data_IF_158243126307
#
_entry.id   IF_158243126307
#
_cell.length_a   1.000
_cell.length_b   1.000
_cell.length_c   1.000
_cell.angle_alpha   90.00
_cell.angle_beta   90.00
_cell.angle_gamma   90.00
#
_symmetry.space_group_name_H-M   'P 1'
#
loop_
_entity.id
_entity.type
_entity.pdbx_description
1 polymer ?
#
# COMPACT_ATOMS: atom_id res chain seq x y z
N UNK A 1 37.37 4.73 6.80
CA UNK A 1 36.45 5.50 5.94
C UNK A 1 35.48 5.21 5.77
N UNK A 2 34.62 6.32 6.07
CA UNK A 2 32.91 6.25 6.12
C UNK A 2 32.04 6.90 4.99
N UNK A 3 31.87 5.77 3.89
CA UNK A 3 30.99 6.66 3.11
C UNK A 3 30.03 7.40 3.25
N UNK A 4 29.57 8.28 3.46
CA UNK A 4 28.05 8.99 3.33
C UNK A 4 27.58 8.53 2.22
N UNK A 5 26.62 7.99 2.24
CA UNK A 5 25.63 7.98 1.07
C UNK A 5 24.33 8.83 0.71
N UNK A 6 24.78 10.25 0.11
CA UNK A 6 23.74 11.06 0.13
C UNK A 6 22.87 10.66 -0.91
N UNK A 7 21.84 10.02 -0.09
CA UNK A 7 20.48 9.94 -1.25
C UNK A 7 20.13 11.08 -1.56
N UNK A 8 20.14 11.87 -2.65
CA UNK A 8 19.66 13.20 -3.44
C UNK A 8 18.16 12.92 -3.39
N UNK A 9 16.99 12.84 -2.37
CA UNK A 9 15.84 12.91 -2.30
C UNK A 9 15.43 13.74 -3.61
N UNK A 10 15.18 13.69 -4.61
CA UNK A 10 14.11 13.73 -5.68
C UNK A 10 12.93 13.26 -5.31
N UNK A 11 12.14 14.96 -4.43
CA UNK A 11 11.06 14.47 -3.81
C UNK A 11 10.22 13.73 -3.83
N UNK A 12 10.79 12.24 -2.80
CA UNK A 12 9.55 10.94 -3.02
C UNK A 12 8.99 11.53 -2.19
N UNK A 13 7.38 11.51 -2.62
CA UNK A 13 6.10 11.62 -2.20
C UNK A 13 6.17 11.15 -0.89
N UNK A 14 6.18 11.68 0.47
CA UNK A 14 6.07 11.24 1.97
C UNK A 14 5.44 10.12 2.19
N UNK A 15 4.62 10.20 1.45
CA UNK A 15 2.92 9.25 1.15
C UNK A 15 3.27 8.03 0.70
N UNK A 16 4.19 7.96 0.23
CA UNK A 16 4.78 7.10 -0.77
C UNK A 16 5.77 5.80 0.30
N UNK A 17 5.11 4.45 0.85
CA UNK A 17 6.24 3.74 1.65
C UNK A 17 7.66 3.12 1.15
N UNK A 18 8.71 3.92 1.48
CA UNK A 18 9.86 3.49 0.88
C UNK A 18 10.51 2.61 1.94
N UNK A 19 11.75 1.58 1.69
CA UNK A 19 12.29 1.07 2.47
C UNK A 19 13.99 1.00 2.12
N UNK A 20 14.52 1.75 2.27
CA UNK A 20 16.08 2.21 2.55
C UNK A 20 16.91 0.47 2.56
N UNK A 21 16.95 0.02 1.91
CA UNK A 21 17.47 -1.59 1.29
C UNK A 21 19.34 -0.95 1.10
N UNK A 22 20.29 -1.65 1.81
CA UNK A 22 21.55 -2.23 1.20
C UNK A 22 22.27 -3.23 0.42
N UNK A 23 22.45 -2.94 -0.99
CA UNK A 23 22.80 -3.98 -1.31
C UNK A 23 24.42 -4.04 -2.01
N UNK A 24 24.70 -4.87 -1.86
CA UNK A 24 26.34 -4.86 -1.89
C UNK A 24 27.19 -3.76 -1.66
N UNK A 25 26.99 -3.00 -0.60
CA UNK A 25 27.46 -1.74 0.16
C UNK A 25 26.95 -0.28 -0.93
N UNK A 26 26.11 -0.19 -1.64
CA UNK A 26 25.07 0.18 -1.96
C UNK A 26 23.61 0.45 -1.56
N UNK A 27 23.31 1.45 -1.53
CA UNK A 27 21.89 2.78 -0.60
C UNK A 27 20.69 2.55 -1.89
N UNK A 28 19.82 2.01 -1.91
CA UNK A 28 18.76 1.66 -2.74
C UNK A 28 17.47 2.28 -1.70
N UNK A 29 16.48 2.89 -2.32
CA UNK A 29 15.20 2.80 -2.25
C UNK A 29 13.98 2.15 -2.99
N UNK A 30 13.74 0.71 -2.07
CA UNK A 30 12.58 0.10 -2.90
C UNK A 30 11.19 0.71 -2.22
N UNK A 31 10.32 0.85 -3.15
CA UNK A 31 8.88 1.50 -2.71
C UNK A 31 8.30 -0.55 -2.21
N UNK A 32 7.66 -0.55 -0.98
CA UNK A 32 7.04 -1.23 -0.42
C UNK A 32 5.77 -1.32 -0.86
N UNK A 33 5.67 -2.09 -2.04
CA UNK A 33 3.82 -2.35 -2.39
C UNK A 33 3.85 -2.98 -1.09
N UNK A 34 2.97 -2.31 -0.97
CA UNK A 34 1.69 -3.21 0.02
C UNK A 34 0.10 -3.03 -0.93
N UNK A 35 -0.95 -3.39 -0.37
CA UNK A 35 -1.98 -3.31 -0.86
C UNK A 35 -2.86 -2.22 -0.58
N UNK A 36 -2.32 -1.02 -0.03
CA UNK A 36 -3.11 0.27 0.17
C UNK A 36 -1.90 1.46 0.29
N UNK A 37 -1.01 1.53 -0.61
CA UNK A 37 -0.12 2.42 -0.97
C UNK A 37 -0.20 3.77 -1.71
N UNK A 38 -1.58 4.23 -1.94
CA UNK A 38 -1.94 4.98 -3.18
C UNK A 38 -2.23 6.24 -1.38
N UNK A 39 -2.08 7.14 -1.41
CA UNK A 39 -2.75 8.65 -0.42
C UNK A 39 -4.20 8.04 -0.39
N UNK A 40 -5.18 7.94 0.58
CA UNK A 40 -6.61 8.57 0.18
C UNK A 40 -7.02 8.58 1.98
N UNK A 41 -7.61 9.48 1.86
CA UNK A 41 -9.01 10.61 3.16
C UNK A 41 -9.77 9.56 3.46
N UNK A 42 -10.43 8.65 3.05
CA UNK A 42 -11.34 8.32 3.11
C UNK A 42 -11.73 6.43 2.60
N UNK A 43 -12.29 5.96 3.73
CA UNK A 43 -12.56 4.40 3.80
C UNK A 43 -13.85 3.85 3.49
N UNK A 44 -14.39 3.71 2.26
CA UNK A 44 -15.65 2.89 2.30
C UNK A 44 -15.66 1.53 2.32
N UNK A 45 -16.43 0.65 3.12
CA UNK A 45 -16.48 -0.54 3.53
C UNK A 45 -17.91 -1.55 2.96
N UNK A 46 -17.88 -2.76 2.66
CA UNK A 46 -19.00 -3.78 1.93
C UNK A 46 -18.77 -4.72 2.80
N UNK A 47 -20.27 -4.93 3.36
CA UNK A 47 -20.16 -6.63 4.27
C UNK A 47 -21.01 -7.45 3.42
N UNK A 48 -21.11 -8.18 3.53
CA UNK A 48 -22.40 -9.41 3.17
C UNK A 48 -22.24 -10.13 4.20
N UNK A 49 -23.45 -10.27 5.18
CA UNK A 49 -23.63 -10.67 6.46
C UNK A 49 -22.72 -10.26 7.21
N UNK A 50 -21.69 -10.82 8.27
CA UNK A 50 -20.40 -10.46 9.05
C UNK A 50 -19.52 -10.18 8.26
N UNK A 51 -19.30 -10.60 6.55
CA UNK A 51 -18.29 -10.80 6.19
C UNK A 51 -17.42 -9.30 5.29
N UNK A 52 -16.69 -8.80 5.69
CA UNK A 52 -16.37 -7.81 4.19
C UNK A 52 -16.06 -8.49 3.96
N UNK A 53 -16.65 -8.04 2.07
CA UNK A 53 -16.61 -8.43 1.21
C UNK A 53 -15.64 -7.28 -0.04
N UNK A 54 -15.75 -5.81 0.45
CA UNK A 54 -15.17 -4.68 -0.17
C UNK A 54 -14.88 -3.54 0.94
N UNK A 55 -13.55 -3.03 0.47
CA UNK A 55 -13.05 -2.07 0.75
C UNK A 55 -12.46 -1.23 -0.28
N UNK A 56 -12.84 0.60 -0.43
CA UNK A 56 -12.96 1.47 -1.13
C UNK A 56 -11.86 2.46 -0.69
N UNK A 57 -10.90 2.75 -1.26
CA UNK A 57 -9.93 4.13 -0.55
C UNK A 57 -10.04 5.29 -1.61
N UNK A 58 -10.74 5.87 -0.82
CA UNK A 58 -11.05 7.36 -2.42
C UNK A 58 -9.97 8.74 -1.37
N UNK A 59 -9.77 9.34 -2.39
CA UNK A 59 -9.02 10.75 -2.37
C UNK A 59 -10.31 11.60 -2.39
N UNK A 60 -10.22 12.69 -1.92
CA UNK A 60 -11.21 13.77 -2.07
C UNK A 60 -12.29 12.97 -2.63
N UNK A 61 -13.05 12.24 -2.36
CA UNK A 61 -14.10 11.31 -3.06
C UNK A 61 -13.88 10.37 -4.36
N UNK A 62 -12.39 10.50 -5.15
CA UNK A 62 -12.42 9.69 -5.59
C UNK A 62 -11.38 8.57 -5.49
N UNK A 63 -12.09 7.50 -6.30
CA UNK A 63 -11.62 6.36 -6.10
C UNK A 63 -10.39 6.07 -6.36
N UNK A 64 -9.03 5.44 -5.35
CA UNK A 64 -7.66 5.49 -5.85
C UNK A 64 -7.59 3.93 -5.72
N UNK A 65 -8.16 3.29 -5.11
CA UNK A 65 -8.50 1.81 -4.85
C UNK A 65 -9.43 0.93 -4.43
N UNK A 66 -9.69 -0.43 -5.11
CA UNK A 66 -10.70 -0.96 -4.67
C UNK A 66 -10.05 -2.48 -3.99
N UNK A 67 -10.48 -3.20 -2.99
CA UNK A 67 -10.05 -4.41 -2.56
C UNK A 67 -11.29 -5.07 -2.55
N UNK A 68 -10.92 -6.35 -3.23
CA UNK A 68 -12.20 -7.96 -3.18
C UNK A 68 -11.90 -8.63 -2.04
N UNK A 69 -12.73 -9.15 -1.13
CA UNK A 69 -12.02 -9.86 -0.29
C UNK A 69 -13.64 -11.45 -0.18
N UNK A 70 -12.54 -12.51 -1.03
CA UNK A 70 -13.12 -13.34 -0.70
C UNK A 70 -12.97 -14.70 -0.10
N UNK A 71 -13.96 -15.19 0.15
CA UNK A 71 -14.29 -16.43 1.65
C UNK A 71 -14.78 -17.78 1.07
N UNK A 72 -14.70 -18.41 1.71
CA UNK A 72 -15.18 -20.21 2.19
C UNK A 72 -15.25 -20.25 3.28
N UNK A 73 -16.99 -19.75 3.68
CA UNK A 73 -17.48 -20.24 4.85
C UNK A 73 -16.95 -18.54 5.64
N UNK A 74 -16.57 -18.74 6.57
CA UNK A 74 -15.79 -17.76 7.20
C UNK A 74 -14.72 -17.13 7.60
N UNK A 75 -14.03 -18.26 6.28
CA UNK A 75 -12.39 -17.59 6.41
C UNK A 75 -12.04 -16.92 5.04
N UNK A 76 -11.15 -16.05 5.34
CA UNK A 76 -10.73 -15.24 4.19
C UNK A 76 -9.67 -16.19 3.43
N UNK A 77 -10.06 -16.17 2.14
CA UNK A 77 -9.18 -17.11 1.16
C UNK A 77 -8.31 -16.09 -0.12
N UNK A 78 -9.21 -15.21 -0.31
CA UNK A 78 -8.28 -14.35 -1.08
C UNK A 78 -8.68 -12.84 -0.70
N UNK A 79 -7.48 -12.07 -1.25
CA UNK A 79 -7.80 -10.03 -1.37
C UNK A 79 -7.19 -9.45 -2.86
N UNK A 80 -7.89 -9.54 -3.44
CA UNK A 80 -7.67 -8.52 -4.63
C UNK A 80 -7.81 -7.16 -4.58
N UNK A 81 -6.87 -6.55 -5.71
CA UNK A 81 -6.31 -5.26 -5.19
C UNK A 81 -6.84 -5.18 -6.99
N UNK A 82 -7.74 -3.84 -7.57
CA UNK A 82 -7.44 -3.04 -8.60
C UNK A 82 -7.59 -1.41 -8.12
#
# INVERSE_FOLDING_TARGET
MSTVVSNSAGAVNPDIPVATVVRNGSVYQEIVAGIANQPHDEIALSYTGTNLTGVVYKLAGVTVATLTLGYTGSNLTSVVRS
#
